data_IF_367402511922
#
_entry.id   IF_367402511922
#
_cell.length_a   1.000
_cell.length_b   1.000
_cell.length_c   1.000
_cell.angle_alpha   90.00
_cell.angle_beta   90.00
_cell.angle_gamma   90.00
#
_symmetry.space_group_name_H-M   'P 1'
#
loop_
_entity.id
_entity.type
_entity.pdbx_description
1 polymer ?
#
# COMPACT_ATOMS: atom_id res chain seq x y z
N UNK A 1 43.12 6.34 -21.18
CA UNK A 1 42.89 5.80 -22.30
C UNK A 1 41.67 6.12 -22.40
N UNK A 2 40.84 7.07 -22.92
CA UNK A 2 39.38 7.44 -22.80
C UNK A 2 38.76 6.24 -23.90
N UNK A 3 37.51 5.71 -23.20
CA UNK A 3 36.46 5.39 -24.39
C UNK A 3 35.14 6.16 -23.46
N UNK A 4 34.75 6.42 -23.73
CA UNK A 4 33.35 6.89 -23.96
C UNK A 4 32.08 6.33 -25.00
N UNK A 5 30.90 5.85 -25.03
CA UNK A 5 30.53 4.96 -25.63
C UNK A 5 28.85 5.54 -25.43
N UNK A 6 28.38 6.63 -25.97
CA UNK A 6 27.60 6.61 -26.60
C UNK A 6 26.04 6.11 -26.65
N UNK A 7 25.19 7.16 -25.99
CA UNK A 7 23.82 7.45 -25.54
C UNK A 7 22.81 7.47 -27.18
N UNK A 8 22.39 6.41 -27.34
CA UNK A 8 21.33 6.38 -28.66
C UNK A 8 20.01 6.43 -28.30
N UNK A 9 20.28 7.97 -28.48
CA UNK A 9 18.50 8.62 -28.69
C UNK A 9 17.63 7.62 -29.94
N UNK A 10 16.58 6.89 -29.24
CA UNK A 10 15.98 6.65 -30.95
C UNK A 10 14.52 7.09 -30.77
N UNK A 11 14.27 8.53 -31.90
CA UNK A 11 13.08 9.10 -32.26
C UNK A 11 12.75 8.09 -33.04
N UNK A 12 11.12 7.75 -32.71
CA UNK A 12 10.06 7.15 -33.96
C UNK A 12 9.32 7.59 -33.45
N UNK A 13 8.75 8.49 -34.59
CA UNK A 13 7.72 9.05 -35.65
C UNK A 13 6.82 8.02 -36.32
N UNK A 14 5.51 8.35 -36.15
CA UNK A 14 4.53 8.27 -36.91
C UNK A 14 4.02 6.87 -37.28
N UNK A 15 2.32 7.08 -36.82
CA UNK A 15 1.91 7.31 -37.93
C UNK A 15 -0.26 6.97 -37.68
N UNK A 16 -0.90 8.35 -37.80
CA UNK A 16 -2.01 8.26 -37.73
C UNK A 16 -2.73 7.05 -38.82
N UNK A 17 -3.57 6.55 -37.92
CA UNK A 17 -4.84 5.47 -38.89
C UNK A 17 -5.85 6.10 -38.56
N UNK A 18 -6.84 6.57 -39.28
CA UNK A 18 -8.20 6.72 -39.48
C UNK A 18 -9.11 6.03 -40.03
N UNK A 19 -10.00 5.28 -39.27
CA UNK A 19 -10.73 4.31 -39.81
C UNK A 19 -12.17 4.42 -39.19
N UNK A 20 -13.47 3.99 -39.97
CA UNK A 20 -14.94 5.03 -39.72
C UNK A 20 -15.59 4.79 -38.77
N UNK A 21 -16.47 5.22 -38.32
CA UNK A 21 -17.15 5.48 -37.76
C UNK A 21 -18.63 4.16 -37.87
N UNK A 22 -19.00 3.57 -36.69
CA UNK A 22 -20.14 2.60 -36.85
C UNK A 22 -20.97 2.97 -35.67
N UNK A 23 -22.35 3.66 -35.71
CA UNK A 23 -23.36 4.77 -35.44
C UNK A 23 -24.39 2.88 -35.24
N UNK A 24 -24.14 2.53 -33.46
CA UNK A 24 -25.20 1.91 -33.00
C UNK A 24 -26.06 2.13 -32.32
N UNK A 25 -27.44 2.92 -32.33
CA UNK A 25 -28.74 3.50 -31.55
C UNK A 25 -29.13 1.63 -31.00
N UNK A 26 -29.28 1.50 -29.73
CA UNK A 26 -29.76 0.80 -28.71
C UNK A 26 -30.75 1.48 -28.21
N UNK A 27 -32.07 1.39 -27.97
CA UNK A 27 -33.22 1.99 -27.48
C UNK A 27 -33.46 1.22 -25.86
N UNK A 28 -33.41 1.94 -25.13
CA UNK A 28 -33.77 1.77 -23.92
C UNK A 28 -35.15 1.31 -23.53
N UNK A 29 -35.46 0.62 -23.47
CA UNK A 29 -36.96 -0.32 -22.57
C UNK A 29 -37.16 0.00 -21.67
N UNK A 30 -38.18 1.09 -21.10
CA UNK A 30 -38.71 1.57 -19.61
C UNK A 30 -40.06 0.20 -19.46
N UNK A 31 -39.09 -0.69 -18.34
CA UNK A 31 -40.32 -1.32 -18.05
C UNK A 31 -40.90 -0.68 -16.67
N UNK A 32 -42.04 -0.45 -16.32
CA UNK A 32 -42.89 0.01 -15.45
C UNK A 32 -42.84 -1.24 -14.14
N UNK A 33 -42.41 -1.26 -12.79
CA UNK A 33 -43.04 -1.88 -12.19
C UNK A 33 -44.32 -1.32 -11.32
N UNK A 34 -45.30 -2.51 -11.24
CA UNK A 34 -46.49 -1.69 -11.16
C UNK A 34 -46.45 -2.53 -8.71
N UNK A 35 -46.97 -1.43 -8.04
CA UNK A 35 -46.71 -1.23 -6.92
C UNK A 35 -47.72 -2.49 -6.38
N UNK A 36 -47.37 -3.02 -5.62
CA UNK A 36 -48.91 -4.13 -4.98
C UNK A 36 -48.90 -4.02 -2.95
N UNK A 37 -49.27 -3.81 -2.84
CA UNK A 37 -49.79 -2.97 -1.10
C UNK A 37 -49.92 -4.42 -0.63
N UNK A 38 -49.76 -4.82 0.39
CA UNK A 38 -50.47 -5.17 1.79
C UNK A 38 -50.16 -6.59 2.01
N UNK A 39 -49.73 -7.57 2.54
CA UNK A 39 -50.36 -7.68 4.25
C UNK A 39 -49.26 -7.95 5.44
N UNK A 40 -50.15 -7.24 6.65
CA UNK A 40 -49.61 -7.31 8.03
C UNK A 40 -49.79 -9.05 8.01
N UNK A 41 -48.78 -8.67 9.04
CA UNK A 41 -47.95 -10.52 9.63
C UNK A 41 -47.44 -9.87 10.92
N UNK A 42 -48.25 -10.35 12.37
CA UNK A 42 -48.37 -10.48 13.65
C UNK A 42 -46.91 -11.07 14.32
N UNK A 43 -46.53 -9.67 14.84
CA UNK A 43 -45.00 -9.88 15.61
C UNK A 43 -45.38 -10.71 16.94
N UNK A 44 -44.45 -11.57 16.88
CA UNK A 44 -44.16 -12.31 17.95
C UNK A 44 -43.25 -11.77 18.66
N UNK A 45 -43.23 -11.71 20.36
CA UNK A 45 -41.90 -11.32 20.87
C UNK A 45 -40.62 -11.92 20.62
N UNK A 46 -39.53 -11.64 20.24
CA UNK A 46 -38.51 -12.48 20.18
C UNK A 46 -37.50 -11.77 21.33
N UNK A 47 -37.26 -13.06 22.41
CA UNK A 47 -36.87 -13.14 23.79
C UNK A 47 -35.08 -12.29 23.07
N UNK A 48 -34.86 -11.33 24.39
CA UNK A 48 -33.37 -10.24 24.38
C UNK A 48 -32.37 -11.92 24.55
N UNK A 49 -31.90 -12.10 23.57
CA UNK A 49 -30.82 -12.73 23.87
C UNK A 49 -29.45 -11.61 24.02
N UNK A 50 -28.73 -11.64 24.72
CA UNK A 50 -27.57 -10.34 24.94
C UNK A 50 -26.84 -10.65 23.84
N UNK A 51 -26.67 -9.92 22.76
CA UNK A 51 -26.20 -9.61 21.94
C UNK A 51 -24.89 -8.94 22.64
N UNK A 52 -23.76 -9.86 22.41
CA UNK A 52 -22.22 -9.98 22.60
C UNK A 52 -21.80 -8.90 21.75
N UNK A 53 -21.77 -7.63 21.35
CA UNK A 53 -21.50 -6.40 21.00
C UNK A 53 -19.47 -6.87 20.77
N UNK A 54 -19.34 -7.37 19.23
CA UNK A 54 -17.50 -7.65 19.80
C UNK A 54 -17.22 -5.87 20.29
N UNK A 55 -16.48 -6.58 21.31
CA UNK A 55 -15.88 -5.55 22.27
C UNK A 55 -15.09 -4.27 20.82
N UNK A 56 -15.36 -3.33 21.09
CA UNK A 56 -14.68 -2.54 19.83
C UNK A 56 -13.48 -1.94 20.87
N UNK A 57 -12.17 -2.62 19.54
CA UNK A 57 -11.03 -2.17 19.81
C UNK A 57 -10.20 -0.99 19.75
N UNK A 58 -10.04 -0.18 21.40
CA UNK A 58 -9.42 1.20 20.96
C UNK A 58 -8.44 1.59 19.74
N UNK A 59 -8.81 2.53 19.79
CA UNK A 59 -7.30 2.87 18.62
C UNK A 59 -6.40 2.88 19.09
N UNK A 60 -5.86 3.01 20.65
CA UNK A 60 -4.90 2.85 20.96
C UNK A 60 -4.29 1.13 21.01
N UNK A 61 -4.99 0.22 21.30
CA UNK A 61 -5.01 -0.89 21.02
C UNK A 61 -4.45 -1.39 19.92
N UNK A 62 -5.34 -0.49 18.91
CA UNK A 62 -5.02 -0.92 17.39
C UNK A 62 -3.52 -0.59 17.18
N UNK A 63 -3.29 0.82 17.47
CA UNK A 63 -1.94 1.45 17.20
C UNK A 63 -0.80 0.45 17.79
N UNK A 64 -0.79 -0.18 19.32
CA UNK A 64 0.06 -0.67 19.83
C UNK A 64 0.13 -2.44 19.09
N UNK A 65 -0.79 -2.93 18.25
CA UNK A 65 -0.58 -3.76 17.72
C UNK A 65 0.12 -4.31 16.68
N UNK A 66 -0.37 -2.46 16.12
CA UNK A 66 0.24 -2.29 14.69
C UNK A 66 1.98 -2.04 14.62
N UNK A 67 2.42 -1.61 15.64
CA UNK A 67 3.51 -1.63 16.21
C UNK A 67 4.42 -2.92 15.86
N UNK A 68 3.87 -3.69 16.87
CA UNK A 68 4.34 -4.89 17.13
C UNK A 68 4.19 -5.84 15.93
N UNK A 69 3.21 -5.50 14.70
CA UNK A 69 2.71 -6.34 13.65
C UNK A 69 4.07 -5.62 13.02
N UNK A 70 3.99 -4.39 12.77
CA UNK A 70 5.06 -4.15 11.74
C UNK A 70 6.82 -4.44 12.00
N UNK A 71 6.83 -3.61 13.16
CA UNK A 71 8.47 -4.04 13.68
C UNK A 71 9.04 -5.62 13.62
N UNK A 72 10.30 -5.59 12.57
CA UNK A 72 10.55 -6.82 12.32
C UNK A 72 10.01 -7.73 11.56
N UNK A 73 9.55 -7.06 10.42
CA UNK A 73 9.10 -8.26 9.18
C UNK A 73 9.60 -7.38 8.44
N UNK A 74 9.15 -8.60 6.92
CA UNK A 74 10.05 -9.01 5.78
C UNK A 74 8.54 -8.68 4.96
N UNK A 75 8.80 -8.07 3.75
CA UNK A 75 7.49 -7.66 2.94
C UNK A 75 8.31 -8.08 1.54
N UNK A 76 7.94 -9.14 0.51
CA UNK A 76 8.24 -9.30 -0.42
C UNK A 76 7.42 -9.81 -1.56
N UNK A 77 7.58 -9.04 -2.76
CA UNK A 77 6.60 -8.72 -3.84
C UNK A 77 6.97 -8.29 -4.96
N UNK A 78 5.68 -7.98 -5.59
CA UNK A 78 6.42 -7.13 -6.79
C UNK A 78 5.48 -5.73 -7.21
N UNK A 79 6.22 -4.88 -8.35
CA UNK A 79 5.97 -4.09 -8.40
C UNK A 79 5.37 -3.77 -9.83
N UNK A 80 4.87 -3.25 -10.28
CA UNK A 80 4.31 -3.01 -11.96
C UNK A 80 4.56 -1.44 -12.20
N UNK A 81 5.04 -1.08 -13.62
CA UNK A 81 5.29 0.31 -13.95
C UNK A 81 3.71 0.67 -15.00
N UNK A 82 3.13 1.46 -15.22
CA UNK A 82 1.84 1.56 -15.95
C UNK A 82 2.72 1.57 -17.23
N UNK A 83 1.95 1.15 -18.13
CA UNK A 83 2.38 1.39 -19.56
C UNK A 83 3.70 0.51 -19.87
N UNK A 84 4.12 -0.41 -18.74
CA UNK A 84 5.25 -1.21 -19.22
C UNK A 84 4.39 -2.75 -18.74
N UNK A 85 4.96 -3.78 -19.49
CA UNK A 85 4.78 -5.49 -19.20
C UNK A 85 5.92 -5.80 -18.48
N UNK A 86 5.26 -6.37 -17.52
CA UNK A 86 6.08 -7.48 -16.77
C UNK A 86 6.46 -7.05 -14.76
N UNK A 87 6.67 -7.91 -14.29
CA UNK A 87 6.60 -7.76 -12.82
C UNK A 87 7.99 -7.43 -12.32
N UNK A 88 8.16 -6.17 -11.29
CA UNK A 88 9.38 -5.96 -11.21
C UNK A 88 9.61 -6.36 -9.16
N UNK A 89 10.59 -7.15 -9.29
CA UNK A 89 10.48 -7.76 -7.62
C UNK A 89 11.45 -6.52 -6.84
N UNK A 90 10.38 -6.61 -5.89
CA UNK A 90 10.42 -5.48 -4.27
C UNK A 90 10.97 -5.74 -2.94
N UNK A 91 11.85 -5.77 -2.34
CA UNK A 91 11.73 -6.16 -0.98
C UNK A 91 11.89 -5.12 -0.03
N UNK A 92 11.36 -5.22 0.98
CA UNK A 92 11.72 -4.21 2.18
C UNK A 92 11.89 -4.95 3.53
N UNK A 93 12.60 -4.27 4.25
CA UNK A 93 12.83 -5.01 5.97
C UNK A 93 12.28 -3.99 6.89
N UNK A 94 11.17 -3.83 7.67
CA UNK A 94 10.61 -2.95 8.35
C UNK A 94 11.56 -3.36 10.11
N UNK A 95 12.42 -2.29 10.11
CA UNK A 95 13.44 -2.63 11.47
C UNK A 95 12.61 -2.48 12.40
N UNK A 96 12.00 -0.91 12.65
CA UNK A 96 11.49 -0.81 13.63
C UNK A 96 10.22 0.33 12.86
N UNK A 97 9.12 0.44 13.89
CA UNK A 97 7.55 0.98 13.22
C UNK A 97 7.46 1.34 14.73
N UNK A 98 6.77 2.55 14.99
CA UNK A 98 6.69 3.67 15.83
C UNK A 98 5.34 4.58 16.12
N UNK A 99 4.23 4.70 16.66
CA UNK A 99 3.57 5.70 16.11
C UNK A 99 4.30 7.17 17.24
N UNK A 100 4.11 7.80 16.13
CA UNK A 100 4.56 9.43 16.43
C UNK A 100 3.52 10.14 17.40
N UNK A 101 4.08 10.72 18.28
CA UNK A 101 3.03 11.68 19.00
C UNK A 101 2.41 12.91 18.42
N UNK A 102 3.03 12.96 17.23
CA UNK A 102 2.09 14.15 16.20
C UNK A 102 1.38 13.53 15.08
N UNK A 103 0.12 13.65 15.04
CA UNK A 103 -1.16 12.97 14.59
C UNK A 103 -0.87 11.36 13.86
N UNK A 104 -1.63 11.23 13.09
CA UNK A 104 -1.37 10.30 12.34
C UNK A 104 -0.02 9.63 12.04
N UNK A 105 1.15 10.67 12.18
CA UNK A 105 2.50 10.04 11.95
C UNK A 105 2.77 8.86 12.56
N UNK A 106 4.16 8.02 11.89
CA UNK A 106 4.72 7.08 12.14
C UNK A 106 6.00 7.40 11.71
N UNK A 107 7.13 6.59 12.47
CA UNK A 107 8.35 6.83 12.43
C UNK A 107 8.78 5.61 11.98
N UNK A 108 9.63 5.06 10.49
CA UNK A 108 9.51 3.69 10.21
C UNK A 108 11.59 3.89 10.12
N UNK A 109 12.42 2.65 10.39
CA UNK A 109 13.55 2.95 10.00
C UNK A 109 13.51 1.32 9.06
N UNK A 110 13.62 1.37 7.61
CA UNK A 110 13.25 0.33 6.99
C UNK A 110 14.46 0.32 6.03
N UNK A 111 14.52 -1.21 5.21
CA UNK A 111 15.98 -1.56 4.36
C UNK A 111 15.02 -1.48 3.10
N UNK A 112 15.05 -1.23 2.36
CA UNK A 112 14.48 -1.20 0.82
C UNK A 112 15.17 -1.69 -0.79
N UNK A 113 15.10 -2.21 -1.29
CA UNK A 113 15.32 -2.85 -1.85
C UNK A 113 14.26 -2.85 -3.55
N UNK A 114 15.10 -2.47 -4.24
CA UNK A 114 14.31 -2.48 -5.71
C UNK A 114 15.21 -1.98 -6.65
N UNK A 115 15.08 -3.13 -8.02
CA UNK A 115 15.72 -2.25 -9.33
C UNK A 115 17.32 -2.07 -8.96
N UNK A 116 17.98 -2.50 -8.41
CA UNK A 116 19.46 -2.43 -7.89
C UNK A 116 19.61 -1.68 -6.78
N UNK A 117 19.01 -1.06 -6.27
CA UNK A 117 18.96 -0.36 -5.18
C UNK A 117 18.77 -1.32 -3.46
N UNK A 118 20.18 -1.20 -2.69
CA UNK A 118 19.78 -1.83 -1.17
C UNK A 118 20.03 -0.87 -0.73
N UNK A 119 19.47 -0.17 0.67
CA UNK A 119 19.47 0.98 1.52
C UNK A 119 19.04 0.82 2.89
N UNK A 120 19.30 1.31 3.66
CA UNK A 120 18.65 1.33 5.08
C UNK A 120 18.75 2.35 5.55
N UNK A 121 17.39 3.40 5.90
CA UNK A 121 17.52 4.40 6.17
C UNK A 121 16.46 4.36 7.32
N UNK A 122 16.56 6.00 8.37
CA UNK A 122 15.33 6.28 8.87
C UNK A 122 14.08 6.85 7.41
N UNK A 123 13.18 6.39 7.25
CA UNK A 123 11.70 6.78 6.54
C UNK A 123 11.59 8.26 6.97
N UNK A 124 11.21 9.59 5.74
CA UNK A 124 10.57 10.51 6.37
C UNK A 124 9.00 10.51 7.33
N UNK A 125 8.60 10.93 7.94
CA UNK A 125 7.75 10.60 8.83
C UNK A 125 6.50 10.36 7.96
N UNK A 126 5.94 8.85 7.66
CA UNK A 126 4.33 8.72 6.64
C UNK A 126 2.94 8.55 7.66
N UNK A 127 2.22 8.17 7.06
CA UNK A 127 1.28 8.65 8.11
C UNK A 127 0.68 7.23 7.35
N UNK A 128 -0.37 6.45 8.67
CA UNK A 128 -0.74 5.05 8.56
C UNK A 128 -2.20 5.40 9.36
N UNK A 129 -3.16 5.68 8.11
CA UNK A 129 -5.05 5.29 8.91
C UNK A 129 -5.11 4.06 9.03
N UNK A 130 -6.47 4.46 9.83
CA UNK A 130 -6.89 3.18 9.60
C UNK A 130 -8.82 2.76 8.84
N UNK A 131 -8.89 1.92 8.24
CA UNK A 131 -10.46 1.92 7.73
C UNK A 131 -10.70 0.45 8.06
N UNK A 132 -11.64 0.71 9.41
CA UNK A 132 -12.09 0.34 10.17
C UNK A 132 -11.04 -0.41 11.15
N UNK A 133 -10.89 -1.56 11.17
CA UNK A 133 -9.44 -2.35 11.61
C UNK A 133 -8.20 -2.21 10.73
N UNK A 134 -8.32 -2.04 9.73
CA UNK A 134 -7.19 -2.19 8.74
C UNK A 134 -6.28 -0.95 8.13
N UNK A 135 -5.09 -0.98 8.66
CA UNK A 135 -4.14 -0.45 8.19
C UNK A 135 -4.12 0.24 6.62
N UNK A 136 -3.81 1.21 6.28
CA UNK A 136 -3.06 2.14 5.23
C UNK A 136 -2.08 2.85 5.55
N UNK A 137 -1.33 2.30 4.72
CA UNK A 137 -0.08 3.27 4.39
C UNK A 137 -0.18 4.63 3.70
N UNK A 138 0.01 5.67 3.77
CA UNK A 138 -0.46 6.98 2.85
C UNK A 138 0.76 7.72 3.21
N UNK A 139 1.56 8.21 1.85
CA UNK A 139 2.68 8.55 1.22
C UNK A 139 2.34 9.41 0.47
N UNK A 140 2.54 10.80 1.02
CA UNK A 140 1.81 12.10 0.10
C UNK A 140 3.23 13.05 0.21
N UNK A 141 4.50 12.81 -1.00
CA UNK A 141 5.23 13.18 -1.85
C UNK A 141 6.55 13.35 -0.99
N UNK A 142 6.52 11.99 0.04
CA UNK A 142 7.67 12.03 1.04
C UNK A 142 9.04 11.88 0.43
N UNK A 143 10.26 12.55 0.40
CA UNK A 143 11.40 12.70 -0.02
C UNK A 143 12.22 11.49 0.60
N UNK A 144 13.00 11.00 0.08
CA UNK A 144 13.71 9.44 0.65
C UNK A 144 15.01 10.08 0.30
N UNK A 145 15.98 10.00 1.25
CA UNK A 145 17.21 10.74 0.35
C UNK A 145 17.99 9.58 -0.78
N UNK A 146 18.59 9.39 -1.48
CA UNK A 146 18.95 8.90 -2.74
C UNK A 146 18.63 7.93 -3.40
N UNK A 147 16.91 8.27 -2.99
CA UNK A 147 15.54 7.39 -3.50
C UNK A 147 14.70 8.14 -4.60
N UNK A 148 15.17 9.72 -4.00
CA UNK A 148 13.90 10.69 -4.54
C UNK A 148 12.38 10.83 -3.72
N UNK A 149 11.68 11.51 -4.34
CA UNK A 149 10.40 11.45 -4.01
C UNK A 149 8.76 10.73 -4.82
N UNK A 150 8.54 9.84 -3.13
CA UNK A 150 6.88 8.64 -3.58
C UNK A 150 5.58 9.86 -2.70
N UNK A 151 4.95 9.26 -3.63
CA UNK A 151 3.59 8.59 -3.51
C UNK A 151 3.44 7.81 -3.24
N UNK A 152 2.42 7.05 -2.40
CA UNK A 152 2.35 5.70 -2.26
C UNK A 152 0.63 5.59 -1.43
N UNK A 153 -0.16 4.69 -1.71
CA UNK A 153 -1.51 4.13 -0.78
C UNK A 153 -1.28 2.76 -0.75
N UNK A 154 -1.30 1.46 0.62
CA UNK A 154 -0.86 0.92 0.93
C UNK A 154 -1.94 0.02 1.75
N UNK A 155 -3.02 -0.86 1.54
CA UNK A 155 -3.76 -1.92 2.06
C UNK A 155 -2.92 -2.57 3.06
N UNK A 156 -2.75 -2.88 4.33
CA UNK A 156 -2.37 -4.02 5.25
C UNK A 156 -3.12 -5.21 5.28
N UNK A 157 -3.34 -6.36 4.93
CA UNK A 157 -4.28 -7.75 5.49
C UNK A 157 -3.82 -8.82 5.46
N UNK A 158 -4.14 -9.46 6.35
CA UNK A 158 -3.98 -10.93 6.86
C UNK A 158 -2.67 -11.67 5.93
N UNK A 159 -1.25 -10.62 6.72
CA UNK A 159 -0.18 -11.16 6.35
C UNK A 159 0.06 -10.41 4.70
N UNK A 160 -1.02 -9.44 4.07
CA UNK A 160 -0.66 -9.40 2.68
C UNK A 160 -0.53 -7.80 2.42
N UNK A 161 0.12 -7.02 1.35
CA UNK A 161 -0.30 -5.82 1.02
C UNK A 161 -0.52 -5.66 -0.39
N UNK A 162 -1.32 -4.69 -0.84
CA UNK A 162 -1.63 -4.32 -2.09
C UNK A 162 -1.38 -2.52 -2.06
N UNK A 163 -1.34 -2.51 -3.37
CA UNK A 163 -1.21 -0.35 -3.33
C UNK A 163 -1.38 -0.06 -4.53
N UNK A 164 -0.77 1.01 -4.85
CA UNK A 164 -0.72 1.78 -5.71
C UNK A 164 0.72 3.09 -5.30
N UNK A 165 1.80 3.12 -5.90
CA UNK A 165 2.76 3.65 -6.05
C UNK A 165 3.11 5.07 -6.88
N UNK A 166 3.59 5.80 -7.02
CA UNK A 166 4.11 6.99 -7.67
C UNK A 166 5.71 7.66 -7.58
N UNK A 167 6.08 7.95 -8.01
CA UNK A 167 7.52 8.37 -8.49
C UNK A 167 8.39 9.46 -9.62
N UNK A 168 7.66 10.95 -9.20
CA UNK A 168 7.59 11.80 -10.15
C UNK A 168 6.53 11.60 -11.64
N UNK A 169 7.24 11.24 -12.63
CA UNK A 169 5.82 11.08 -13.69
C UNK A 169 5.40 9.82 -13.82
N UNK A 170 6.56 8.17 -13.08
CA UNK A 170 5.67 7.06 -13.35
C UNK A 170 5.66 6.36 -12.08
N UNK A 171 4.25 6.06 -12.40
CA UNK A 171 3.70 4.77 -11.32
C UNK A 171 3.06 4.03 -11.73
N UNK A 172 2.47 2.71 -11.06
CA UNK A 172 1.84 1.67 -10.87
C UNK A 172 1.21 1.03 -9.65
N UNK A 173 1.22 0.13 -9.81
CA UNK A 173 0.89 -1.13 -8.42
C UNK A 173 1.96 -2.09 -8.26
N UNK A 174 1.68 -2.01 -6.72
CA UNK A 174 2.45 -3.04 -5.41
C UNK A 174 1.57 -3.79 -4.79
N UNK A 175 1.81 -4.90 -4.94
CA UNK A 175 1.86 -6.03 -4.03
C UNK A 175 2.53 -7.03 -3.83
N UNK A 176 2.10 -8.09 -2.53
CA UNK A 176 2.89 -9.06 -1.61
C UNK A 176 2.66 -9.57 -0.74
N UNK A 177 3.43 -10.07 0.06
CA UNK A 177 3.43 -10.75 1.13
C UNK A 177 4.35 -10.23 2.47
N UNK A 178 3.68 -10.35 3.58
CA UNK A 178 4.25 -9.84 5.36
C UNK A 178 4.99 -10.71 5.87
N UNK A 179 5.90 -11.09 6.05
CA UNK A 179 6.41 -12.39 7.02
C UNK A 179 7.46 -11.58 8.15
N UNK A 180 7.39 -12.33 9.27
CA UNK A 180 8.38 -12.10 10.74
C UNK A 180 9.17 -12.48 10.48
N UNK A 181 10.46 -11.41 10.76
CA UNK A 181 11.89 -12.38 10.72
C UNK A 181 11.78 -12.93 11.25
N UNK A 182 12.77 -13.91 11.88
CA UNK A 182 13.63 -14.51 12.56
C UNK A 182 14.23 -14.37 13.70
N UNK A 183 14.26 -14.70 15.13
CA UNK A 183 14.97 -13.77 15.91
C UNK A 183 16.08 -13.70 15.70
N UNK A 184 16.81 -14.39 15.30
CA UNK A 184 18.38 -13.99 14.69
C UNK A 184 18.37 -12.66 13.94
N UNK A 185 17.47 -12.73 13.36
CA UNK A 185 16.97 -11.55 12.02
C UNK A 185 16.85 -10.49 12.65
N UNK A 186 15.64 -10.55 13.49
CA UNK A 186 15.58 -9.38 14.81
C UNK A 186 16.48 -8.68 15.75
N UNK A 187 17.60 -9.88 15.99
CA UNK A 187 18.68 -9.00 17.12
C UNK A 187 19.11 -8.25 15.93
N UNK A 188 19.70 -9.08 15.00
CA UNK A 188 20.56 -7.95 13.81
C UNK A 188 19.72 -6.70 13.75
N UNK A 189 18.29 -6.68 13.44
CA UNK A 189 17.86 -5.43 13.42
C UNK A 189 18.31 -4.38 14.15
N UNK A 190 17.56 -5.35 15.49
CA UNK A 190 17.86 -3.95 16.53
C UNK A 190 19.42 -3.56 16.81
N UNK A 191 20.32 -4.25 16.53
CA UNK A 191 21.33 -3.20 16.55
C UNK A 191 21.63 -2.20 15.14
N UNK A 192 21.11 -2.50 14.24
CA UNK A 192 20.93 -1.80 13.19
C UNK A 192 20.28 -0.30 13.47
N UNK A 193 19.36 -0.85 13.97
CA UNK A 193 18.24 0.76 14.57
C UNK A 193 18.84 1.32 15.77
N UNK A 194 19.92 0.61 16.62
CA UNK A 194 20.50 1.53 17.58
C UNK A 194 21.41 2.15 16.79
N UNK A 195 21.76 1.52 16.21
CA UNK A 195 23.43 2.29 15.43
C UNK A 195 22.92 3.81 14.70
N UNK A 196 21.74 3.56 13.71
CA UNK A 196 21.04 4.99 13.47
C UNK A 196 20.70 5.90 14.38
N UNK A 197 20.04 5.53 15.59
CA UNK A 197 19.37 6.52 16.73
C UNK A 197 20.61 7.07 17.28
N UNK A 198 21.71 6.62 17.36
CA UNK A 198 23.29 6.91 17.88
C UNK A 198 23.76 7.85 17.22
N UNK A 199 23.62 7.98 15.56
CA UNK A 199 24.45 9.06 14.95
C UNK A 199 23.63 9.90 14.50
#
# INVERSE_FOLDING_TARGET
>A
MTSFRSLALLTLLGAFFCGPHVSGIAQAQSATVKEKQESETTRTPQTDQPSTKPTDESEQELIARLEKYLTGTKWTGNFIIEGKDGLINEHYEILSAEKSEFGDKWNLIARIKYGGHDTTLPLPPIEIKFAGKTPVITVDRAFIPGLGTFDARVVIRQGKYAGTWKHGKVGGFLFGTIESMSDEEREAAKKVVQKIIED
#
